data_IF_395947635609
#
_entry.id   IF_395947635609
#
_cell.length_a   1.000
_cell.length_b   1.000
_cell.length_c   1.000
_cell.angle_alpha   90.00
_cell.angle_beta   90.00
_cell.angle_gamma   90.00
#
_symmetry.space_group_name_H-M   'P 1'
#
loop_
_entity.id
_entity.type
_entity.pdbx_description
1 polymer ?
#
# COMPACT_ATOMS: atom_id res chain seq x y z
N UNK A 1 17.78 -47.68 -32.16
CA UNK A 1 18.34 -46.88 -31.14
C UNK A 1 18.75 -45.37 -31.86
N UNK A 2 19.98 -44.98 -32.30
CA UNK A 2 20.26 -44.53 -32.86
C UNK A 2 19.15 -42.90 -33.03
N UNK A 3 18.25 -43.68 -33.65
CA UNK A 3 17.00 -42.16 -34.47
C UNK A 3 16.53 -41.55 -32.48
N UNK A 4 16.15 -42.33 -31.90
CA UNK A 4 15.81 -41.78 -30.84
C UNK A 4 16.90 -40.63 -30.23
N UNK A 5 18.32 -41.01 -30.15
CA UNK A 5 19.00 -40.37 -29.38
C UNK A 5 18.80 -38.97 -29.76
N UNK A 6 18.79 -38.99 -31.57
CA UNK A 6 19.36 -37.83 -32.41
C UNK A 6 17.74 -36.77 -32.48
N UNK A 7 16.52 -37.56 -32.08
CA UNK A 7 15.42 -36.62 -31.94
C UNK A 7 15.37 -36.30 -30.05
N UNK A 8 15.65 -36.76 -29.59
CA UNK A 8 16.11 -36.02 -28.30
C UNK A 8 16.53 -34.94 -27.95
N UNK A 9 18.15 -34.58 -28.74
CA UNK A 9 18.73 -33.93 -28.83
C UNK A 9 17.79 -32.55 -29.54
N UNK A 10 17.19 -32.92 -30.90
CA UNK A 10 16.74 -31.41 -31.40
C UNK A 10 15.72 -31.14 -30.86
N UNK A 11 14.62 -32.18 -30.22
CA UNK A 11 13.72 -31.19 -29.40
C UNK A 11 14.38 -30.35 -27.93
N UNK A 12 15.43 -30.95 -27.29
CA UNK A 12 15.96 -30.11 -26.03
C UNK A 12 16.91 -28.68 -26.95
N UNK A 13 17.04 -28.74 -27.45
CA UNK A 13 17.84 -28.10 -28.55
C UNK A 13 16.74 -26.41 -28.80
N UNK A 14 14.94 -27.25 -29.04
CA UNK A 14 14.34 -26.38 -29.27
C UNK A 14 13.41 -25.75 -28.10
N UNK A 15 13.64 -26.72 -26.69
CA UNK A 15 13.17 -26.18 -25.84
C UNK A 15 13.83 -24.96 -25.18
N UNK A 16 14.97 -24.94 -25.54
CA UNK A 16 16.28 -24.16 -24.82
C UNK A 16 16.01 -22.78 -25.85
N UNK A 17 15.89 -22.86 -27.18
CA UNK A 17 15.55 -21.86 -27.81
C UNK A 17 14.77 -21.04 -27.46
N UNK A 18 13.41 -21.76 -27.15
CA UNK A 18 12.00 -21.20 -26.47
C UNK A 18 11.85 -20.96 -25.40
N UNK A 19 12.99 -21.27 -24.38
CA UNK A 19 13.27 -20.75 -23.08
C UNK A 19 14.10 -19.40 -22.92
N UNK A 20 14.71 -19.42 -23.77
CA UNK A 20 16.34 -18.18 -23.48
C UNK A 20 15.07 -17.19 -24.49
N UNK A 21 14.49 -17.16 -25.35
CA UNK A 21 13.75 -16.54 -26.00
C UNK A 21 12.62 -15.70 -24.63
N UNK A 22 11.65 -16.89 -23.68
CA UNK A 22 10.57 -16.02 -22.86
C UNK A 22 11.82 -15.37 -21.87
N UNK A 23 13.19 -16.06 -21.31
CA UNK A 23 13.93 -15.38 -20.64
C UNK A 23 14.33 -14.00 -21.04
N UNK A 24 14.28 -13.57 -22.13
CA UNK A 24 15.16 -12.29 -22.50
C UNK A 24 13.64 -11.51 -22.38
N UNK A 25 12.40 -11.81 -22.88
CA UNK A 25 11.26 -10.89 -23.00
C UNK A 25 10.79 -10.29 -21.56
N UNK A 26 10.87 -12.04 -20.60
CA UNK A 26 11.01 -11.56 -19.43
C UNK A 26 11.99 -10.61 -18.40
N UNK A 27 13.02 -10.56 -18.86
CA UNK A 27 13.94 -9.62 -18.42
C UNK A 27 14.25 -8.30 -19.10
N UNK A 28 13.55 -8.01 -20.07
CA UNK A 28 13.12 -6.85 -20.51
C UNK A 28 12.08 -5.93 -20.17
N UNK A 29 11.44 -6.45 -19.19
CA UNK A 29 10.15 -5.74 -18.52
C UNK A 29 10.89 -4.95 -17.54
N UNK A 30 11.39 -3.53 -18.07
CA UNK A 30 11.94 -3.11 -16.90
C UNK A 30 10.85 -2.80 -15.99
N UNK A 31 10.86 -3.41 -14.94
CA UNK A 31 9.67 -3.40 -13.43
C UNK A 31 9.64 -2.49 -12.37
N UNK A 32 10.94 -1.86 -12.64
CA UNK A 32 11.55 -0.64 -11.73
C UNK A 32 10.38 0.51 -11.55
N UNK A 33 10.30 1.43 -13.23
CA UNK A 33 9.38 2.58 -13.37
C UNK A 33 7.87 2.34 -12.80
N UNK A 34 7.45 0.86 -12.84
CA UNK A 34 5.94 0.72 -13.37
C UNK A 34 6.25 0.47 -11.32
N UNK A 35 6.89 -0.41 -10.58
CA UNK A 35 6.78 -0.43 -9.25
C UNK A 35 6.87 0.72 -8.25
N UNK A 36 7.97 1.93 -8.50
CA UNK A 36 7.49 3.18 -8.05
C UNK A 36 6.90 3.55 -8.24
N UNK A 37 6.30 4.14 -9.33
CA UNK A 37 4.79 4.67 -9.99
C UNK A 37 3.99 4.39 -9.05
N UNK A 38 3.78 2.93 -8.65
CA UNK A 38 2.45 1.89 -8.29
C UNK A 38 2.68 2.55 -6.54
N UNK A 39 3.62 2.55 -6.11
CA UNK A 39 4.64 2.67 -4.72
C UNK A 39 4.15 4.56 -4.15
N UNK A 40 4.68 5.33 -5.08
CA UNK A 40 4.14 6.39 -5.16
C UNK A 40 2.64 6.68 -5.27
N UNK A 41 1.80 6.47 -6.22
CA UNK A 41 0.69 6.11 -5.98
C UNK A 41 -0.43 6.07 -4.65
N UNK A 42 0.36 4.79 -4.09
CA UNK A 42 -0.24 3.82 -2.87
C UNK A 42 0.12 5.37 -1.68
N UNK A 43 1.24 5.44 -1.51
CA UNK A 43 1.40 6.31 -0.58
C UNK A 43 0.46 7.84 -0.78
N UNK A 44 0.40 8.31 -1.92
CA UNK A 44 -0.36 9.45 -2.27
C UNK A 44 -1.93 9.29 -1.59
N UNK A 45 -2.30 8.18 -2.16
CA UNK A 45 -3.89 7.87 -1.48
C UNK A 45 -3.98 7.85 -0.10
N UNK A 46 -3.15 7.43 0.13
CA UNK A 46 -2.66 7.28 2.01
C UNK A 46 -2.56 8.82 2.82
N UNK A 47 -1.95 9.07 2.42
CA UNK A 47 -1.97 10.90 2.64
C UNK A 47 -3.22 11.49 2.68
N UNK A 48 -3.94 11.04 1.35
CA UNK A 48 -4.84 12.06 0.73
C UNK A 48 -6.20 11.25 1.93
N UNK A 49 -6.19 9.86 2.66
CA UNK A 49 -7.47 9.63 3.18
C UNK A 49 -6.93 9.87 4.55
N UNK A 50 -5.65 10.06 5.01
CA UNK A 50 -5.20 10.59 6.58
C UNK A 50 -5.88 12.05 6.43
N UNK A 51 -5.55 13.04 5.43
CA UNK A 51 -5.73 14.48 5.85
C UNK A 51 -7.23 14.49 5.59
N UNK A 52 -8.03 13.91 4.48
CA UNK A 52 -9.18 14.23 4.63
C UNK A 52 -10.13 12.93 6.33
N UNK A 53 -9.70 12.28 6.73
CA UNK A 53 -10.24 11.65 7.81
C UNK A 53 -10.42 12.52 9.10
N UNK A 54 -8.97 13.06 8.69
CA UNK A 54 -8.22 14.39 10.30
C UNK A 54 -9.87 15.57 9.88
N UNK A 55 -9.41 16.01 8.57
CA UNK A 55 -10.28 16.91 8.30
C UNK A 55 -11.88 16.79 8.70
N UNK A 56 -12.65 15.55 8.43
CA UNK A 56 -13.61 15.39 8.21
C UNK A 56 -14.09 15.35 10.24
N UNK A 57 -12.84 14.62 10.70
CA UNK A 57 -13.27 14.01 12.09
C UNK A 57 -13.15 15.82 12.82
N UNK A 58 -12.24 16.43 12.62
CA UNK A 58 -12.40 17.82 13.02
C UNK A 58 -13.80 18.78 12.90
N UNK A 59 -13.84 18.45 11.52
CA UNK A 59 -15.60 18.88 11.10
C UNK A 59 -16.33 18.16 12.09
N UNK A 60 -16.89 16.89 11.79
CA UNK A 60 -17.68 16.35 12.79
C UNK A 60 -18.03 16.58 14.58
N UNK A 61 -16.51 16.85 15.30
CA UNK A 61 -16.74 16.99 15.98
C UNK A 61 -17.13 18.43 16.61
N UNK A 62 -16.35 19.73 15.64
CA UNK A 62 -17.10 20.81 15.36
C UNK A 62 -18.29 21.36 15.69
N UNK A 63 -19.03 20.55 14.58
CA UNK A 63 -20.34 20.42 14.75
C UNK A 63 -21.40 19.66 15.68
N UNK A 64 -20.62 18.69 16.44
CA UNK A 64 -21.34 18.03 17.37
C UNK A 64 -20.87 18.70 19.09
N UNK A 65 -20.08 19.26 19.15
CA UNK A 65 -19.49 20.08 20.12
C UNK A 65 -21.20 21.16 21.05
N UNK A 66 -21.48 21.87 19.72
CA UNK A 66 -22.99 22.82 20.27
C UNK A 66 -24.00 22.32 20.57
N UNK A 67 -24.04 20.57 20.10
CA UNK A 67 -25.63 20.44 20.56
C UNK A 67 -25.29 19.42 22.00
N UNK A 68 -23.99 19.77 22.27
CA UNK A 68 -24.10 18.76 23.28
C UNK A 68 -24.36 19.85 24.83
N UNK A 69 -24.70 18.76 25.74
CA UNK A 69 -24.97 19.28 26.86
C UNK A 69 -23.96 19.88 27.79
N UNK A 70 -24.08 20.57 28.81
CA UNK A 70 -22.55 20.66 29.41
C UNK A 70 -22.23 19.76 30.21
N UNK A 71 -22.83 18.84 30.55
CA UNK A 71 -22.23 17.44 31.04
C UNK A 71 -21.44 16.52 30.07
N UNK A 72 -21.87 16.38 29.12
CA UNK A 72 -21.20 15.47 27.96
C UNK A 72 -20.31 16.30 27.22
N UNK A 73 -20.38 17.33 27.28
CA UNK A 73 -18.80 18.29 26.90
C UNK A 73 -18.04 18.13 27.42
N UNK A 74 -18.22 18.13 28.89
CA UNK A 74 -16.87 18.04 29.99
C UNK A 74 -16.70 16.81 30.27
N UNK A 75 -17.46 15.77 30.00
CA UNK A 75 -17.04 14.41 29.27
C UNK A 75 -16.16 14.19 28.01
N UNK A 76 -16.68 14.88 27.33
CA UNK A 76 -15.62 14.88 26.07
C UNK A 76 -14.35 15.15 26.09
N UNK A 77 -14.38 16.53 26.86
CA UNK A 77 -13.09 17.40 26.95
C UNK A 77 -12.35 16.49 28.22
N UNK A 78 -12.17 16.20 29.21
CA UNK A 78 -11.59 15.04 29.93
C UNK A 78 -11.05 13.84 29.15
N UNK A 79 -11.86 13.14 27.84
CA UNK A 79 -11.53 11.75 27.13
C UNK A 79 -10.69 12.20 26.29
N UNK A 80 -10.99 13.48 25.70
CA UNK A 80 -9.68 14.19 24.45
C UNK A 80 -8.36 15.03 25.27
N UNK A 81 -8.41 14.85 26.58
CA UNK A 81 -7.45 15.27 27.54
C UNK A 81 -6.38 14.08 27.81
N UNK A 82 -7.39 13.41 28.73
CA UNK A 82 -6.44 12.29 28.65
C UNK A 82 -6.04 11.22 27.49
N UNK A 83 -6.59 11.30 26.07
CA UNK A 83 -6.01 10.88 24.73
C UNK A 83 -4.62 11.37 24.72
N UNK A 84 -4.62 13.13 24.79
CA UNK A 84 -3.24 13.91 23.95
C UNK A 84 -2.13 13.28 25.23
N UNK A 85 -2.54 13.63 26.34
CA UNK A 85 -1.43 13.20 27.18
C UNK A 85 -1.07 11.94 27.45
N UNK A 86 -1.68 10.53 26.87
CA UNK A 86 -1.10 9.34 26.75
C UNK A 86 -0.61 9.68 24.99
N UNK A 87 -0.62 10.04 24.25
CA UNK A 87 -0.28 10.40 23.35
C UNK A 87 0.98 10.83 22.66
N UNK A 88 1.35 11.84 24.12
CA UNK A 88 2.39 12.89 23.87
C UNK A 88 3.03 11.69 25.23
N UNK A 89 3.15 10.83 25.84
CA UNK A 89 4.54 9.97 26.47
C UNK A 89 4.47 8.68 25.12
N UNK A 90 4.10 8.41 24.38
CA UNK A 90 4.07 7.47 23.70
C UNK A 90 4.64 7.69 22.55
N UNK A 91 4.51 8.86 22.23
CA UNK A 91 5.59 9.37 21.07
C UNK A 91 6.46 10.31 21.56
N UNK A 92 7.89 9.85 21.91
CA UNK A 92 9.23 10.63 21.85
C UNK A 92 9.51 11.36 20.95
#
# INVERSE_FOLDING_TARGET
MLTIILNGSMTLQALNNVTSQLSHIVSSINVEPVSYILVTIGFALLLIIIIGGVIYGLVKVAKAVPSMSTKEFLLFLVIIAVFLVVLGILLP
#
